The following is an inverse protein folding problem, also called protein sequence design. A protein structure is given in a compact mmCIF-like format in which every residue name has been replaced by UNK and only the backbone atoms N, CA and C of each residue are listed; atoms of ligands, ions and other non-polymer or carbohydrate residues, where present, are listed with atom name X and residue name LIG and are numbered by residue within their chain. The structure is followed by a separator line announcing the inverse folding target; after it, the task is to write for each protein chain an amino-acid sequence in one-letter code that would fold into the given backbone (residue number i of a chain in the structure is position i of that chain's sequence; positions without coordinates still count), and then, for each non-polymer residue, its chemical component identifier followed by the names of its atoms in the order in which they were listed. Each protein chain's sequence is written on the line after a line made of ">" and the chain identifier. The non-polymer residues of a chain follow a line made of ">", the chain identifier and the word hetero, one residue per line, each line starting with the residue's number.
data_IF_156761113112
#
_entry.id   IF_156761113112
#
_cell.length_a   1.000
_cell.length_b   1.000
_cell.length_c   1.000
_cell.angle_alpha   90.00
_cell.angle_beta   90.00
_cell.angle_gamma   90.00
#
_symmetry.space_group_name_H-M   'P 1'
#
loop_
_entity.id
_entity.type
_entity.pdbx_description
1 polymer ?
#
# COMPACT_ATOMS: atom_id res chain seq x y z
N UNK A 1 2.04 -10.01 23.38
CA UNK A 1 0.90 -9.49 22.72
C UNK A 1 1.42 -8.20 21.84
N UNK A 2 1.59 -8.45 20.61
CA UNK A 2 1.56 -8.98 19.44
C UNK A 2 0.86 -7.83 18.29
N UNK A 3 1.86 -7.11 18.16
CA UNK A 3 2.13 -5.95 17.17
C UNK A 3 0.83 -6.13 15.99
N UNK A 4 0.42 -7.37 15.72
CA UNK A 4 -0.46 -7.51 14.74
C UNK A 4 -1.87 -7.52 15.14
N UNK A 5 -2.09 -6.98 16.52
CA UNK A 5 -3.35 -6.37 17.10
C UNK A 5 -3.83 -5.50 17.17
N UNK A 6 -2.70 -4.72 16.93
CA UNK A 6 -2.73 -3.12 17.23
C UNK A 6 -2.77 -2.81 15.41
N UNK A 7 -2.08 -3.28 14.51
CA UNK A 7 -2.35 -3.03 13.04
C UNK A 7 -4.01 -3.16 12.89
N UNK A 8 -4.44 -4.25 13.37
CA UNK A 8 -6.25 -4.70 13.07
C UNK A 8 -6.67 -3.82 13.65
N UNK A 9 -6.87 -3.17 14.71
CA UNK A 9 -8.08 -1.89 15.47
C UNK A 9 -7.42 -1.11 14.59
N UNK A 10 -6.08 -0.29 14.28
CA UNK A 10 -5.93 0.96 13.56
C UNK A 10 -6.33 0.89 12.43
N UNK A 11 -6.47 -0.65 11.43
CA UNK A 11 -7.20 -0.44 10.23
C UNK A 11 -8.33 -0.72 9.86
N UNK A 12 -9.16 -0.98 11.37
CA UNK A 12 -10.75 -0.61 11.86
C UNK A 12 -10.99 0.41 11.70
N UNK A 13 -10.28 1.62 12.52
CA UNK A 13 -10.76 2.50 13.25
C UNK A 13 -10.38 3.40 11.75
N UNK A 14 -9.34 3.11 11.10
CA UNK A 14 -9.35 4.20 9.71
C UNK A 14 -10.42 3.97 8.86
N UNK A 15 -10.99 2.50 8.97
CA UNK A 15 -12.28 1.97 7.62
C UNK A 15 -13.22 2.67 8.41
N UNK A 16 -13.57 2.97 9.24
CA UNK A 16 -14.52 3.59 10.04
C UNK A 16 -14.49 4.58 9.71
N UNK A 17 -13.55 5.35 9.77
CA UNK A 17 -13.64 6.97 9.57
C UNK A 17 -14.09 7.34 7.96
N UNK A 18 -13.38 5.94 7.43
CA UNK A 18 -13.19 6.62 5.94
C UNK A 18 -14.76 6.34 5.36
N UNK A 19 -15.77 5.28 5.90
CA UNK A 19 -16.96 4.75 5.82
C UNK A 19 -17.96 5.69 6.48
N UNK A 20 -17.38 6.74 7.63
CA UNK A 20 -18.32 7.72 7.95
C UNK A 20 -18.06 9.16 7.44
N UNK A 21 -16.66 9.25 6.54
CA UNK A 21 -16.48 10.44 6.03
C UNK A 21 -17.30 10.14 4.57
N UNK A 22 -17.62 8.95 3.87
CA UNK A 22 -17.77 8.24 2.51
C UNK A 22 -19.63 8.90 2.69
N UNK A 23 -20.12 8.54 3.95
CA UNK A 23 -21.81 8.40 4.44
C UNK A 23 -21.97 9.89 4.28
N UNK A 24 -21.12 10.72 5.27
CA UNK A 24 -21.57 12.32 5.02
C UNK A 24 -21.65 12.76 3.38
N UNK A 25 -20.36 12.57 2.89
CA UNK A 25 -20.37 13.27 1.49
C UNK A 25 -21.39 12.84 0.45
N UNK A 26 -21.74 11.16 0.47
CA UNK A 26 -23.41 11.17 -0.06
C UNK A 26 -23.62 11.99 0.13
N UNK A 27 -24.57 12.10 1.32
CA UNK A 27 -25.83 12.89 2.04
C UNK A 27 -25.32 14.33 1.36
N UNK A 28 -24.03 15.13 1.32
CA UNK A 28 -23.66 16.49 0.52
C UNK A 28 -24.41 16.27 -1.14
N UNK A 29 -23.32 15.25 -1.62
CA UNK A 29 -23.69 14.89 -2.95
C UNK A 29 -24.78 15.03 -3.59
N UNK A 30 -26.11 13.82 -2.79
CA UNK A 30 -27.28 13.56 -3.14
C UNK A 30 -27.94 15.20 -3.14
N UNK A 31 -28.26 16.12 -2.29
CA UNK A 31 -28.77 17.49 -2.21
C UNK A 31 -28.03 17.95 -3.08
N UNK A 32 -27.16 18.21 -3.19
CA UNK A 32 -26.59 18.93 -4.38
C UNK A 32 -26.69 18.68 -5.91
N UNK A 33 -26.99 17.24 -5.92
CA UNK A 33 -27.44 16.71 -7.49
C UNK A 33 -29.28 16.88 -7.54
N UNK A 34 -29.65 17.19 -6.56
CA UNK A 34 -31.04 17.48 -6.58
C UNK A 34 -31.38 18.92 -7.08
N UNK A 35 -30.65 19.89 -6.26
CA UNK A 35 -30.26 21.25 -6.36
C UNK A 35 -29.78 21.56 -8.23
N UNK A 36 -28.89 20.46 -8.76
CA UNK A 36 -28.12 20.90 -10.14
C UNK A 36 -29.62 20.43 -11.18
N UNK A 37 -30.10 19.08 -10.55
CA UNK A 37 -30.98 18.45 -11.82
C UNK A 37 -32.23 19.56 -11.96
N UNK A 38 -32.55 20.56 -10.96
CA UNK A 38 -33.79 21.11 -11.10
C UNK A 38 -33.31 22.49 -11.97
N UNK A 39 -34.05 22.22 -13.25
CA UNK A 39 -34.77 23.04 -14.22
C UNK A 39 -35.29 24.72 -14.11
N UNK A 40 -35.87 24.37 -12.77
CA UNK A 40 -36.79 25.72 -12.55
C UNK A 40 -36.19 27.08 -11.93
N UNK A 41 -35.09 26.10 -11.17
CA UNK A 41 -34.27 26.82 -10.53
C UNK A 41 -33.64 28.06 -11.29
N UNK A 42 -32.88 29.34 -11.08
CA UNK A 42 -32.16 30.42 -11.71
C UNK A 42 -30.40 29.45 -11.04
N UNK A 43 -29.08 29.79 -11.82
CA UNK A 43 -27.95 29.29 -10.76
C UNK A 43 -27.75 30.18 -9.72
N UNK A 44 -28.07 31.60 -9.68
CA UNK A 44 -28.35 32.23 -8.47
C UNK A 44 -28.93 31.90 -7.90
N UNK A 45 -30.38 31.35 -7.47
CA UNK A 45 -31.34 30.55 -6.72
C UNK A 45 -31.01 29.35 -6.07
N UNK A 46 -30.39 28.07 -6.90
CA UNK A 46 -29.68 27.26 -6.72
C UNK A 46 -28.45 27.60 -6.01
N UNK A 47 -27.85 28.81 -5.92
CA UNK A 47 -26.67 28.88 -5.04
C UNK A 47 -27.36 29.36 -3.43
N UNK A 48 -28.53 30.10 -3.75
CA UNK A 48 -28.86 30.64 -2.20
C UNK A 48 -29.82 29.75 -1.38
N UNK A 49 -30.46 28.56 -2.41
CA UNK A 49 -31.19 27.30 -1.64
C UNK A 49 -29.64 26.45 -0.78
N UNK A 50 -28.42 26.15 -1.45
CA UNK A 50 -26.96 25.86 -1.04
C UNK A 50 -26.89 26.25 0.15
N UNK A 51 -26.85 27.82 0.46
CA UNK A 51 -26.43 28.19 1.62
C UNK A 51 -27.46 28.13 2.72
N UNK A 52 -28.37 27.75 2.38
CA UNK A 52 -29.58 27.26 3.33
C UNK A 52 -29.76 25.91 3.62
N UNK A 53 -29.38 25.15 3.27
CA UNK A 53 -28.94 23.60 3.48
C UNK A 53 -28.34 23.58 4.70
N UNK A 54 -28.84 23.40 5.91
CA UNK A 54 -28.26 22.48 7.04
C UNK A 54 -27.65 21.12 7.66
N UNK A 55 -26.72 20.95 6.67
CA UNK A 55 -26.25 19.34 6.56
C UNK A 55 -26.47 18.98 7.87
N UNK A 56 -26.74 17.70 8.16
CA UNK A 56 -26.60 17.12 9.60
C UNK A 56 -25.40 16.27 10.07
N UNK A 57 -25.32 16.06 11.41
CA UNK A 57 -24.04 15.19 11.92
C UNK A 57 -24.40 13.47 11.53
N UNK A 58 -23.23 12.95 11.07
CA UNK A 58 -23.64 11.64 10.31
C UNK A 58 -23.54 10.89 11.95
N UNK A 59 -23.40 10.77 13.18
CA UNK A 59 -23.41 10.32 13.85
C UNK A 59 -24.85 10.51 14.78
N UNK A 60 -25.47 11.94 15.13
CA UNK A 60 -26.35 12.17 16.20
C UNK A 60 -27.25 12.49 15.11
N UNK A 61 -27.34 13.03 13.67
CA UNK A 61 -28.67 13.37 12.98
C UNK A 61 -28.79 15.19 13.53
N UNK A 62 -28.05 15.55 14.19
CA UNK A 62 -28.16 17.11 14.56
C UNK A 62 -28.04 18.16 13.36
N UNK A 63 -28.49 19.28 13.56
CA UNK A 63 -28.07 20.25 12.31
C UNK A 63 -26.60 21.05 12.97
N UNK A 64 -25.98 21.06 12.34
CA UNK A 64 -24.68 21.67 12.17
C UNK A 64 -23.24 20.77 11.75
N UNK A 65 -23.71 19.84 10.90
CA UNK A 65 -23.04 18.71 10.25
C UNK A 65 -21.82 18.11 10.79
N UNK A 66 -20.76 17.64 10.46
CA UNK A 66 -19.64 16.75 11.06
C UNK A 66 -18.61 17.49 9.97
N UNK A 67 -17.71 17.42 10.68
CA UNK A 67 -15.88 18.67 10.21
C UNK A 67 -15.22 17.10 10.40
N UNK A 68 -14.74 16.83 9.29
CA UNK A 68 -13.99 15.82 8.96
C UNK A 68 -12.43 16.99 8.41
N UNK A 69 -11.55 16.53 9.10
CA UNK A 69 -9.74 16.82 8.70
C UNK A 69 -8.82 16.26 8.05
N UNK A 70 -8.46 16.24 7.12
CA UNK A 70 -7.02 15.48 7.09
C UNK A 70 -5.90 16.31 6.63
N UNK A 71 -5.03 16.45 7.70
CA UNK A 71 -3.65 17.31 7.92
C UNK A 71 -2.73 16.04 7.86
N UNK A 72 -2.36 16.00 6.79
CA UNK A 72 -0.73 15.25 6.91
C UNK A 72 -1.02 13.69 7.03
N UNK A 73 0.12 13.71 8.72
CA UNK A 73 -0.75 12.24 9.35
C UNK A 73 -1.68 12.43 10.13
N UNK A 74 -2.42 13.73 10.60
CA UNK A 74 -3.64 13.74 11.05
C UNK A 74 -4.84 13.65 11.05
N UNK A 75 -5.90 12.53 11.06
CA UNK A 75 -7.16 12.24 10.67
C UNK A 75 -7.79 12.42 11.97
N UNK A 76 -9.20 14.00 11.72
CA UNK A 76 -10.05 14.20 12.91
C UNK A 76 -11.66 13.82 12.35
N UNK A 77 -12.67 13.53 13.32
CA UNK A 77 -14.37 13.47 12.97
C UNK A 77 -14.88 14.34 13.65
N UNK A 78 -15.15 15.33 14.00
CA UNK A 78 -15.80 15.86 15.01
C UNK A 78 -17.45 16.54 14.43
N UNK A 79 -18.32 16.39 15.41
CA UNK A 79 -19.68 17.25 15.95
C UNK A 79 -19.33 18.69 15.18
N UNK A 80 -20.05 18.95 14.36
CA UNK A 80 -19.76 20.45 13.82
C UNK A 80 -21.35 21.50 14.92
N UNK A 81 -21.89 21.00 15.59
CA UNK A 81 -23.02 21.37 16.56
C UNK A 81 -21.98 21.92 18.18
N UNK A 82 -22.06 23.34 18.15
CA UNK A 82 -21.23 23.96 19.11
C UNK A 82 -22.05 24.01 20.47
N UNK A 83 -23.79 23.88 19.87
CA UNK A 83 -24.58 24.06 21.71
C UNK A 83 -24.57 22.97 22.06
N UNK A 84 -24.92 21.81 21.30
CA UNK A 84 -24.66 20.50 21.83
C UNK A 84 -24.04 19.30 20.67
N UNK A 85 -23.01 19.50 21.25
CA UNK A 85 -21.80 18.23 20.54
C UNK A 85 -22.33 16.74 20.84
N UNK A 86 -22.30 15.74 20.11
CA UNK A 86 -22.64 14.66 20.59
C UNK A 86 -21.08 13.76 20.85
N UNK A 87 -21.16 12.57 20.91
CA UNK A 87 -19.73 12.03 21.41
C UNK A 87 -18.87 11.66 20.24
N UNK A 88 -18.94 12.01 19.10
CA UNK A 88 -18.22 12.28 17.74
C UNK A 88 -16.54 13.06 17.70
N UNK A 89 -15.72 11.73 18.54
CA UNK A 89 -14.50 12.58 18.24
C UNK A 89 -13.47 11.52 17.92
N UNK A 90 -13.10 11.54 16.87
CA UNK A 90 -12.30 10.43 16.17
C UNK A 90 -11.09 11.27 15.75
N UNK A 91 -9.83 10.50 16.27
CA UNK A 91 -8.57 11.45 16.40
C UNK A 91 -7.52 10.35 16.07
N UNK A 92 -7.08 10.22 14.88
CA UNK A 92 -6.29 9.20 14.49
C UNK A 92 -4.80 10.06 13.56
N UNK A 93 -3.81 9.14 14.14
CA UNK A 93 -2.48 9.84 13.47
C UNK A 93 -1.87 8.54 12.84
N UNK A 94 -1.51 8.59 11.56
CA UNK A 94 -0.86 7.70 10.79
C UNK A 94 0.51 7.41 10.58
N UNK A 95 1.01 6.47 10.29
CA UNK A 95 2.65 6.74 10.43
C UNK A 95 2.82 7.05 9.06
N UNK A 96 4.30 7.88 8.81
CA UNK A 96 4.58 8.31 7.81
C UNK A 96 5.85 6.76 6.76
N UNK A 97 5.42 6.55 5.99
CA UNK A 97 6.43 6.20 5.38
C UNK A 97 7.05 6.19 4.28
N UNK A 98 8.59 5.55 3.89
CA UNK A 98 9.69 6.04 3.18
C UNK A 98 9.56 4.59 1.86
N UNK A 99 9.69 5.04 0.84
CA UNK A 99 9.65 4.03 -0.44
C UNK A 99 11.70 3.43 -0.11
N UNK A 100 11.75 2.11 -0.02
CA UNK A 100 12.93 1.75 0.09
C UNK A 100 14.15 1.77 -0.43
N UNK A 101 13.70 1.63 -1.77
CA UNK A 101 14.18 1.98 -2.97
C UNK A 101 14.95 3.74 -2.78
N UNK A 102 14.03 4.56 -2.30
CA UNK A 102 14.38 5.74 -2.15
C UNK A 102 15.20 6.66 -0.75
N UNK A 103 15.19 5.45 0.11
CA UNK A 103 16.38 5.92 1.31
C UNK A 103 17.36 4.93 1.02
N UNK A 104 17.58 3.81 0.24
CA UNK A 104 18.53 3.40 -0.28
C UNK A 104 19.45 4.41 -0.89
N UNK A 105 18.62 4.74 -2.13
CA UNK A 105 19.36 5.77 -2.84
C UNK A 105 19.89 7.05 -1.76
N UNK A 106 19.32 7.44 -1.57
CA UNK A 106 19.44 8.40 0.17
C UNK A 106 20.92 8.32 0.16
N UNK A 107 20.93 7.11 1.24
CA UNK A 107 22.00 6.85 1.68
C UNK A 107 23.10 6.39 1.21
N UNK A 108 23.04 5.73 -0.20
CA UNK A 108 23.97 6.19 -1.19
C UNK A 108 24.75 7.24 -1.35
N UNK A 109 24.26 7.92 -1.48
CA UNK A 109 24.04 10.05 -2.23
C UNK A 109 24.78 10.07 -0.94
N UNK A 110 24.42 9.56 0.23
CA UNK A 110 24.68 10.39 1.93
C UNK A 110 26.71 9.51 1.90
N UNK A 111 26.43 8.42 1.83
CA UNK A 111 28.06 7.86 1.95
C UNK A 111 29.21 8.75 0.95
N UNK A 112 28.04 8.48 -0.69
CA UNK A 112 29.21 9.42 -1.40
C UNK A 112 29.84 10.80 -1.05
N UNK A 113 29.02 11.37 -0.81
CA UNK A 113 28.88 12.80 -0.28
C UNK A 113 30.07 12.93 0.89
N UNK A 114 29.83 11.92 2.16
CA UNK A 114 31.08 11.71 3.33
C UNK A 114 31.77 11.48 2.99
N UNK A 115 32.38 10.60 1.54
CA UNK A 115 33.59 9.78 0.91
C UNK A 115 34.36 11.33 0.37
N UNK A 116 33.73 11.72 -0.34
CA UNK A 116 34.04 12.96 -0.87
C UNK A 116 34.65 13.97 -0.02
N UNK A 117 33.54 14.49 1.37
CA UNK A 117 33.84 15.40 2.05
C UNK A 117 35.52 14.75 2.78
N UNK A 118 36.09 13.62 3.32
CA UNK A 118 37.04 13.04 3.45
C UNK A 118 37.93 13.12 2.62
N UNK A 119 38.07 12.99 1.36
CA UNK A 119 39.02 13.31 0.82
C UNK A 119 39.46 14.83 0.76
N UNK A 120 38.72 15.53 0.10
CA UNK A 120 38.71 17.10 0.57
C UNK A 120 39.16 17.67 1.96
N UNK A 121 38.57 16.74 2.87
CA UNK A 121 39.34 17.45 3.78
C UNK A 121 40.86 16.85 4.38
N UNK A 122 40.78 15.71 3.44
CA UNK A 122 42.50 15.34 3.58
C UNK A 122 43.38 16.24 2.33
N UNK A 123 43.26 16.98 1.62
CA UNK A 123 43.29 17.04 0.63
C UNK A 123 44.11 18.70 1.08
N UNK A 124 42.77 19.32 1.84
CA UNK A 124 42.98 20.65 2.50
C UNK A 124 44.25 20.77 3.69
N UNK A 125 44.45 19.58 4.30
CA UNK A 125 45.11 19.17 5.48
C UNK A 125 46.85 19.26 4.15
N UNK A 126 47.12 18.48 3.20
CA UNK A 126 47.76 18.23 3.09
C UNK A 126 48.52 19.05 2.20
N UNK A 127 47.80 19.97 1.42
CA UNK A 127 48.57 21.51 0.85
C UNK A 127 48.19 22.47 1.83
N UNK A 128 48.28 22.44 3.08
CA UNK A 128 48.60 23.08 4.42
C UNK A 128 47.18 24.56 4.65
N UNK A 129 46.06 24.43 3.55
CA UNK A 129 45.14 24.88 3.86
C UNK A 129 44.46 24.87 5.19
N UNK A 130 44.47 23.88 5.79
CA UNK A 130 43.37 23.39 7.23
C UNK A 130 44.77 22.83 8.30
N UNK A 131 44.68 23.28 9.31
CA UNK A 131 45.62 22.82 10.25
C UNK A 131 45.14 21.80 11.09
N UNK A 132 46.28 20.60 11.10
CA UNK A 132 45.66 19.48 12.03
C UNK A 132 44.75 18.83 12.93
N UNK A 133 44.76 20.09 14.06
CA UNK A 133 43.98 20.25 15.19
C UNK A 133 42.42 20.08 14.52
N UNK A 134 41.71 20.88 13.71
CA UNK A 134 40.57 20.99 12.66
C UNK A 134 40.38 19.89 12.34
N UNK A 135 41.62 19.51 11.45
CA UNK A 135 41.45 18.37 10.13
C UNK A 135 40.89 16.99 11.02
N UNK A 136 41.51 16.51 12.37
CA UNK A 136 41.22 15.61 13.22
C UNK A 136 39.69 15.67 13.39
N UNK A 137 39.52 16.68 14.38
CA UNK A 137 38.11 16.70 14.94
C UNK A 137 36.78 16.49 13.13
N UNK A 138 37.57 17.21 11.63
CA UNK A 138 36.24 17.01 11.40
C UNK A 138 36.52 15.65 10.66
N UNK A 139 37.39 15.11 10.28
CA UNK A 139 37.89 13.69 10.27
C UNK A 139 36.63 12.35 11.30
N UNK A 140 37.18 13.08 12.28
CA UNK A 140 36.67 12.03 13.29
C UNK A 140 35.07 11.99 13.06
N UNK A 141 34.39 13.23 13.37
CA UNK A 141 33.03 13.61 12.94
C UNK A 141 32.38 12.67 11.43
N UNK A 142 33.17 12.99 10.38
CA UNK A 142 33.17 12.00 8.88
C UNK A 142 33.17 10.89 8.81
N UNK A 143 33.99 9.80 9.89
CA UNK A 143 34.34 8.76 10.15
C UNK A 143 33.12 8.05 11.04
N UNK A 144 32.47 9.08 12.05
CA UNK A 144 31.29 8.58 12.81
C UNK A 144 30.09 8.35 11.33
N UNK A 145 30.28 9.57 11.05
CA UNK A 145 28.88 9.59 10.00
C UNK A 145 28.61 8.33 9.41
N UNK A 146 30.05 8.34 8.61
CA UNK A 146 30.12 7.53 7.74
C UNK A 146 29.75 5.88 8.11
N UNK A 147 30.34 5.72 9.52
CA UNK A 147 30.15 4.09 9.92
C UNK A 147 28.43 3.99 10.07
N UNK A 148 27.93 5.02 10.47
CA UNK A 148 26.45 5.15 10.86
C UNK A 148 25.25 5.14 9.34
N UNK A 149 25.93 6.23 8.56
CA UNK A 149 25.03 5.88 7.14
C UNK A 149 25.31 4.14 6.74
N UNK A 150 26.64 4.20 6.79
CA UNK A 150 27.36 2.41 6.06
C UNK A 150 25.99 1.41 6.76
N UNK A 151 26.17 1.02 8.38
CA UNK A 151 25.18 0.47 8.82
C UNK A 151 24.23 0.59 8.53
N UNK A 152 23.51 1.83 8.40
CA UNK A 152 22.16 2.11 8.06
C UNK A 152 21.43 1.23 6.56
N UNK A 153 22.85 1.84 6.13
CA UNK A 153 22.45 1.34 4.40
C UNK A 153 22.44 -0.47 4.26
N UNK A 154 22.91 -0.73 5.15
CA UNK A 154 23.49 -2.51 4.80
C UNK A 154 22.34 -3.27 5.77
N UNK A 155 21.45 -2.55 6.93
CA UNK A 155 20.14 -2.97 7.08
C UNK A 155 19.28 -2.82 6.66
N UNK A 156 19.01 -1.80 5.52
CA UNK A 156 17.53 -1.56 4.61
C UNK A 156 17.89 -2.21 3.75
N UNK A 157 19.44 -2.44 2.61
CA UNK A 157 19.45 -3.33 1.73
C UNK A 157 19.60 -4.60 2.19
N UNK A 158 19.64 -5.34 3.29
CA UNK A 158 19.53 -6.69 3.86
C UNK A 158 17.77 -6.90 3.82
N UNK A 159 17.10 -5.53 4.37
CA UNK A 159 15.19 -5.99 3.88
C UNK A 159 14.98 -5.81 2.35
N UNK A 160 15.40 -5.02 2.18
CA UNK A 160 15.36 -5.07 0.56
C UNK A 160 15.44 -6.56 -0.07
N UNK A 161 16.45 -7.22 0.24
CA UNK A 161 17.09 -8.17 -0.21
C UNK A 161 16.21 -9.20 0.60
N UNK A 162 15.73 -9.20 1.84
CA UNK A 162 14.83 -10.14 2.46
C UNK A 162 13.47 -10.16 1.27
N UNK A 163 12.96 -8.54 1.20
CA UNK A 163 11.95 -8.71 0.52
C UNK A 163 11.83 -8.81 -1.42
N UNK A 164 12.95 -8.98 -1.31
CA UNK A 164 12.94 -9.50 -2.81
C UNK A 164 13.46 -11.14 -3.02
N UNK A 165 14.38 -11.94 -2.13
CA UNK A 165 15.08 -13.28 -2.41
C UNK A 165 14.98 -14.18 -1.06
N UNK A 166 14.01 -13.62 -0.27
CA UNK A 166 13.12 -14.59 1.17
C UNK A 166 12.04 -15.52 -0.32
N UNK A 167 11.87 -15.05 -1.15
CA UNK A 167 10.81 -15.77 -2.22
C UNK A 167 11.62 -16.70 -3.27
N UNK A 168 12.93 -16.60 -3.55
CA UNK A 168 13.51 -17.26 -4.43
C UNK A 168 13.83 -18.92 -3.81
N UNK A 169 15.01 -18.99 -3.62
CA UNK A 169 15.24 -20.54 -3.25
C UNK A 169 14.39 -21.09 -3.50
N UNK A 170 13.63 -21.45 -1.69
CA UNK A 170 12.37 -22.59 -1.45
C UNK A 170 11.03 -22.31 -2.51
N UNK A 171 11.22 -21.12 -2.85
CA UNK A 171 9.81 -21.00 -3.73
C UNK A 171 10.12 -21.00 -5.37
N UNK A 172 11.59 -20.84 -5.96
CA UNK A 172 12.09 -21.53 -7.69
C UNK A 172 11.37 -23.17 -7.15
N UNK A 173 11.92 -23.71 -6.33
CA UNK A 173 12.42 -24.88 -6.12
C UNK A 173 10.42 -25.34 -6.23
N UNK A 174 9.95 -24.95 -5.24
CA UNK A 174 8.32 -25.52 -5.55
C UNK A 174 7.51 -24.79 -6.75
N UNK A 175 8.28 -23.55 -7.47
CA UNK A 175 7.29 -23.29 -8.46
C UNK A 175 7.88 -24.68 -9.09
N UNK A 176 9.36 -25.09 -9.96
CA UNK A 176 9.56 -25.91 -10.44
C UNK A 176 8.96 -27.42 -10.45
N UNK A 177 8.45 -27.38 -9.13
CA UNK A 177 7.70 -29.05 -8.81
C UNK A 177 6.46 -28.97 -9.17
N UNK A 178 5.59 -27.95 -9.32
CA UNK A 178 4.55 -27.51 -9.71
C UNK A 178 4.24 -27.53 -11.12
N UNK A 179 5.28 -26.74 -11.44
CA UNK A 179 5.82 -26.48 -13.18
C UNK A 179 5.50 -27.78 -14.07
N UNK A 180 6.45 -28.87 -13.24
CA UNK A 180 6.85 -30.09 -13.79
C UNK A 180 5.45 -31.03 -13.29
N UNK A 181 4.98 -30.97 -12.99
CA UNK A 181 3.64 -31.40 -12.36
C UNK A 181 2.50 -30.99 -12.65
N UNK A 182 2.02 -29.78 -13.52
CA UNK A 182 1.01 -29.42 -14.02
C UNK A 182 1.91 -29.63 -16.01
N UNK A 183 2.58 -29.79 -16.21
CA UNK A 183 2.72 -30.27 -17.75
C UNK A 183 2.83 -31.63 -17.62
N UNK A 184 3.08 -32.72 -16.79
CA UNK A 184 2.52 -34.21 -16.26
C UNK A 184 1.04 -34.11 -16.66
N UNK A 185 0.49 -32.99 -16.07
CA UNK A 185 -1.04 -33.19 -15.91
C UNK A 185 -2.21 -32.90 -17.13
N UNK A 186 -1.15 -32.11 -17.97
CA UNK A 186 -1.70 -31.70 -19.44
C UNK A 186 -1.45 -32.29 -20.57
N UNK A 187 0.25 -33.38 -20.51
CA UNK A 187 0.43 -34.49 -21.25
C UNK A 187 -0.83 -35.68 -20.78
N UNK A 188 -1.14 -36.18 -19.85
CA UNK A 188 -2.34 -36.92 -19.49
C UNK A 188 -3.47 -36.52 -19.88
N UNK A 189 -4.14 -35.49 -20.22
CA UNK A 189 -5.21 -34.79 -20.39
C UNK A 189 -5.11 -34.70 -22.12
N UNK A 190 -3.65 -34.62 -22.61
CA UNK A 190 -4.15 -34.57 -24.38
C UNK A 190 -4.28 -36.14 -24.40
N UNK A 191 -3.62 -37.29 -23.74
CA UNK A 191 -3.43 -38.63 -24.00
C UNK A 191 -5.11 -38.85 -23.97
N UNK A 192 -5.62 -38.34 -22.96
CA UNK A 192 -7.07 -38.97 -22.60
C UNK A 192 -8.24 -38.32 -24.01
N UNK A 193 -8.07 -37.38 -24.43
CA UNK A 193 -8.25 -36.33 -25.61
C UNK A 193 -8.21 -37.40 -26.89
N UNK A 194 -7.11 -37.60 -26.97
CA UNK A 194 -6.23 -38.70 -28.36
C UNK A 194 -7.28 -39.93 -28.28
N UNK A 195 -7.11 -40.27 -27.28
CA UNK A 195 -7.92 -41.63 -26.97
C UNK A 195 -9.32 -41.28 -27.07
N UNK A 196 -9.88 -40.77 -26.74
CA UNK A 196 -11.57 -40.34 -27.12
C UNK A 196 -11.56 -40.10 -28.59
N UNK A 197 -11.03 -39.09 -29.44
CA UNK A 197 -10.55 -38.98 -31.08
C UNK A 197 -10.59 -41.01 -31.46
N UNK A 198 -9.78 -41.35 -30.99
CA UNK A 198 -9.33 -42.44 -31.46
C UNK A 198 -10.77 -43.79 -31.24
N UNK A 199 -11.12 -44.03 -29.93
CA UNK A 199 -11.89 -45.02 -29.83
C UNK A 199 -13.76 -44.21 -29.26
N UNK A 200 -14.08 -43.41 -29.68
CA UNK A 200 -15.18 -42.18 -29.16
C UNK A 200 -15.81 -43.12 -28.04
N UNK A 201 -15.05 -43.73 -27.26
CA UNK A 201 -15.60 -43.76 -25.39
C UNK A 201 -15.56 -42.50 -25.00
N UNK A 202 -16.71 -41.87 -24.66
CA UNK A 202 -16.86 -40.67 -23.48
C UNK A 202 -17.04 -40.88 -22.26
N UNK A 203 -15.86 -41.63 -21.79
CA UNK A 203 -15.37 -42.48 -20.52
C UNK A 203 -14.09 -41.01 -20.21
N UNK A 204 -13.51 -41.11 -21.42
CA UNK A 204 -12.13 -40.55 -21.76
C UNK A 204 -12.26 -39.30 -21.48
N UNK A 205 -13.34 -38.71 -21.60
CA UNK A 205 -13.78 -36.97 -21.53
C UNK A 205 -14.40 -36.60 -20.37
N UNK A 206 -15.00 -37.71 -19.89
CA UNK A 206 -15.68 -37.72 -18.74
C UNK A 206 -13.95 -37.60 -17.39
N UNK A 207 -13.53 -38.11 -17.45
CA UNK A 207 -11.88 -38.34 -16.79
C UNK A 207 -11.05 -37.18 -16.95
N UNK A 208 -11.27 -36.57 -18.51
CA UNK A 208 -10.19 -35.29 -19.09
C UNK A 208 -10.73 -33.88 -17.90
N UNK A 209 -12.35 -34.26 -17.97
CA UNK A 209 -12.88 -33.09 -17.43
C UNK A 209 -12.97 -33.43 -15.66
N UNK A 210 -12.49 -33.78 -15.13
CA UNK A 210 -12.35 -34.29 -13.80
C UNK A 210 -10.68 -34.04 -13.73
N UNK A 211 -10.00 -34.42 -14.69
CA UNK A 211 -8.39 -33.77 -14.20
C UNK A 211 -8.10 -32.64 -14.57
N UNK A 212 -8.88 -31.81 -15.79
CA UNK A 212 -8.71 -30.04 -15.76
C UNK A 212 -9.39 -29.71 -14.68
N UNK A 213 -10.51 -30.00 -13.96
CA UNK A 213 -10.95 -29.03 -12.80
C UNK A 213 -10.37 -29.70 -11.34
N UNK A 214 -10.43 -30.53 -11.17
CA UNK A 214 -9.58 -30.89 -9.57
C UNK A 214 -7.98 -30.78 -10.19
N UNK A 215 -7.37 -31.25 -10.50
CA UNK A 215 -5.97 -30.83 -10.99
C UNK A 215 -5.29 -30.07 -11.50
N UNK A 216 -5.28 -29.89 -12.75
CA UNK A 216 -5.23 -28.45 -13.38
C UNK A 216 -5.19 -27.63 -12.79
N UNK A 217 -6.33 -26.93 -12.30
CA UNK A 217 -7.06 -25.69 -12.34
C UNK A 217 -6.53 -25.70 -10.78
N UNK A 218 -6.22 -26.46 -9.92
CA UNK A 218 -5.84 -26.60 -8.80
C UNK A 218 -4.18 -26.26 -8.51
N UNK A 219 -3.46 -26.73 -9.35
CA UNK A 219 -2.25 -27.08 -9.79
C UNK A 219 -1.99 -25.41 -10.19
N UNK A 220 -2.42 -24.85 -11.24
CA UNK A 220 -2.35 -23.37 -12.02
C UNK A 220 -3.06 -22.38 -10.56
N UNK A 221 -3.56 -22.81 -9.71
CA UNK A 221 -3.55 -21.51 -8.84
C UNK A 221 -2.67 -21.42 -7.88
N UNK A 222 -1.71 -22.77 -7.09
CA UNK A 222 -0.97 -22.76 -6.73
C UNK A 222 0.27 -22.19 -7.37
N UNK A 223 0.18 -22.61 -8.35
CA UNK A 223 1.50 -21.49 -9.83
C UNK A 223 1.21 -20.31 -9.13
N UNK A 224 0.22 -19.48 -9.18
CA UNK A 224 -0.11 -18.08 -9.59
C UNK A 224 -0.31 -17.67 -7.93
N UNK A 225 -0.43 -18.18 -6.72
CA UNK A 225 -0.27 -17.73 -5.72
C UNK A 225 1.32 -17.36 -5.32
N UNK A 226 2.10 -18.45 -5.75
CA UNK A 226 3.23 -18.38 -5.59
C UNK A 226 4.10 -17.69 -6.15
N UNK A 227 3.84 -17.20 -7.42
CA UNK A 227 4.56 -15.93 -8.62
C UNK A 227 4.16 -14.78 -7.87
N UNK A 228 2.49 -14.49 -8.09
CA UNK A 228 2.04 -13.46 -8.02
C UNK A 228 1.48 -13.41 -6.22
N UNK A 229 1.47 -11.70 -5.41
CA UNK A 229 0.85 -11.73 -4.65
C UNK A 229 -0.08 -10.39 -5.05
N UNK A 230 -0.06 -9.83 -6.00
CA UNK A 230 -1.76 -9.57 -6.51
C UNK A 230 -1.81 -10.12 -8.02
N UNK A 231 -2.85 -10.56 -7.58
CA UNK A 231 -2.97 -10.80 -9.51
C UNK A 231 -5.10 -10.56 -9.60
N UNK A 232 -4.81 -9.76 -10.52
CA UNK A 232 -6.69 -9.27 -10.36
C UNK A 232 -6.77 -8.77 -11.44
N UNK A 233 -8.03 -8.33 -12.20
CA UNK A 233 -8.36 -8.04 -13.40
C UNK A 233 -9.10 -6.75 -13.07
N UNK A 234 -8.73 -5.41 -13.64
CA UNK A 234 -9.05 -4.11 -13.19
C UNK A 234 -9.83 -3.62 -14.56
N UNK A 235 -11.33 -3.03 -14.58
CA UNK A 235 -11.86 -2.50 -15.81
C UNK A 235 -11.03 -1.13 -15.60
N UNK A 236 -11.48 -0.74 -17.10
CA UNK A 236 -11.16 0.53 -17.25
C UNK A 236 -12.39 1.32 -17.52
N UNK A 237 -12.56 2.06 -17.19
CA UNK A 237 -14.62 2.77 -17.28
C UNK A 237 -13.96 3.62 -19.09
N UNK A 238 -12.81 4.29 -18.92
CA UNK A 238 -12.69 5.08 -20.17
C UNK A 238 -11.89 4.36 -21.33
N UNK A 239 -11.74 3.73 -21.86
CA UNK A 239 -11.71 2.87 -22.71
C UNK A 239 -12.20 1.65 -22.91
N UNK A 240 -13.02 0.80 -21.92
CA UNK A 240 -14.02 0.12 -22.06
C UNK A 240 -13.69 -1.46 -21.58
N UNK A 241 -12.02 -1.55 -21.27
CA UNK A 241 -11.26 -2.81 -21.28
C UNK A 241 -10.40 -3.24 -20.17
N UNK A 242 -9.91 -4.54 -20.09
CA UNK A 242 -10.33 -5.14 -18.86
C UNK A 242 -8.23 -5.25 -18.99
N UNK A 243 -7.38 -4.89 -17.64
CA UNK A 243 -6.11 -5.19 -18.03
C UNK A 243 -6.28 -6.14 -16.75
N UNK A 244 -5.26 -7.47 -16.94
CA UNK A 244 -4.31 -7.95 -16.03
C UNK A 244 -3.62 -7.20 -15.23
N UNK A 245 -3.81 -7.04 -13.72
CA UNK A 245 -2.51 -6.67 -12.74
C UNK A 245 -1.95 -7.92 -12.35
N UNK A 246 -0.79 -7.88 -12.01
CA UNK A 246 0.08 -9.58 -11.80
C UNK A 246 1.36 -8.81 -11.22
N UNK A 247 1.56 -8.33 -10.05
CA UNK A 247 2.58 -8.37 -8.97
C UNK A 247 2.91 -9.00 -8.17
N UNK A 248 4.07 -9.47 -8.49
CA UNK A 248 5.07 -10.53 -7.26
C UNK A 248 5.48 -9.50 -5.61
N UNK A 249 5.49 -8.29 -5.60
CA UNK A 249 5.83 -7.46 -4.62
C UNK A 249 5.30 -6.55 -4.58
N UNK A 250 4.32 -5.98 -3.99
CA UNK A 250 2.85 -4.56 -3.57
C UNK A 250 4.35 -3.89 -3.25
N UNK A 251 3.91 -2.42 -3.16
CA UNK A 251 4.08 -0.97 -2.73
C UNK A 251 4.25 -1.49 -1.00
N UNK A 252 3.57 -1.79 -0.52
CA UNK A 252 3.34 -1.85 0.99
C UNK A 252 4.17 -2.66 1.74
N UNK A 253 4.77 -3.38 0.71
CA UNK A 253 6.04 -4.80 1.13
C UNK A 253 7.21 -3.60 0.81
N UNK A 254 7.24 -2.62 -0.23
CA UNK A 254 8.28 -1.87 0.02
C UNK A 254 8.64 -0.89 0.86
N UNK A 255 7.69 -0.50 1.61
CA UNK A 255 8.08 1.09 2.63
C UNK A 255 8.41 0.56 3.84
N UNK A 256 9.14 1.08 4.06
CA UNK A 256 9.46 1.60 5.64
C UNK A 256 9.29 2.56 6.33
N UNK A 257 8.65 2.38 7.64
CA UNK A 257 8.06 3.47 8.92
C UNK A 257 9.49 4.68 8.93
N UNK A 258 9.22 5.76 8.94
CA UNK A 258 10.09 6.98 9.21
C UNK A 258 9.85 6.99 10.77
N UNK A 259 11.08 6.89 11.06
CA UNK A 259 11.24 6.91 12.75
C UNK A 259 11.00 7.73 13.24
N UNK A 260 10.07 7.84 14.38
CA UNK A 260 9.02 8.65 15.29
C UNK A 260 7.65 8.59 14.86
N UNK A 261 7.09 8.10 13.73
CA UNK A 261 5.73 8.28 13.06
C UNK A 261 5.47 6.52 13.67
N UNK A 262 4.11 6.82 14.42
CA UNK A 262 3.57 5.41 14.24
C UNK A 262 1.57 5.87 13.99
N UNK A 263 1.36 4.63 13.67
CA UNK A 263 -0.22 4.56 13.55
C UNK A 263 -0.85 4.41 15.11
N UNK A 264 -1.40 5.47 15.35
CA UNK A 264 -1.87 5.35 16.68
C UNK A 264 -3.59 6.34 16.91
N UNK A 265 -4.24 5.83 17.60
CA UNK A 265 -5.51 6.06 17.99
C UNK A 265 -5.47 6.72 18.87
N UNK A 266 -5.26 8.39 18.55
CA UNK A 266 -5.22 9.07 19.81
C UNK A 266 -7.09 9.02 20.70
N UNK A 267 -7.88 9.41 19.97
CA UNK A 267 -9.43 9.06 20.18
C UNK A 267 -9.74 8.65 19.12
N UNK A 268 -10.91 8.03 19.70
CA UNK A 268 -12.23 7.11 19.01
C UNK A 268 -13.47 7.11 19.57
N UNK A 269 -14.48 7.61 19.73
CA UNK A 269 -15.10 7.74 20.01
C UNK A 269 -17.13 8.37 19.46
N UNK A 270 -18.10 7.50 19.20
CA UNK A 270 -18.81 7.52 17.94
C UNK A 270 -20.03 7.57 19.08
#
# INVERSE_FOLDING_TARGET
>A
MSIENTMSKFNQALSDFYKLKRQYEDQIHKEISKLRKNTILTTKEKHDKFKQLKFKCVNCGKPGGSIFKLEDSMLSARCGNVENPCNLDIKLQKAKYNSITDEIEKLNILINTNRTETISSKLNFLFGYQNESKTLEEFNKLKLDLINEVKRYKKIYEMYINITNNFVDDKKKQLSIYDDTILGQINNFNELIKSYEESGNISYIKEALILYNNDILETAKKIQKLKYNINTVNYNENDNTYHLIQESITLEQLQIPIDNTQNKIITFKK
#
